data_IF_523059498309
#
_entry.id   IF_523059498309
#
_cell.length_a   1.000
_cell.length_b   1.000
_cell.length_c   1.000
_cell.angle_alpha   90.00
_cell.angle_beta   90.00
_cell.angle_gamma   90.00
#
_symmetry.space_group_name_H-M   'P 1'
#
loop_
_entity.id
_entity.type
_entity.pdbx_description
1 polymer ?
#
# COMPACT_ATOMS: atom_id res chain seq x y z
N UNK A 1 -0.94 -44.38 37.17
CA UNK A 1 0.10 -44.87 36.17
C UNK A 1 -0.23 -43.71 35.10
N UNK A 2 0.75 -42.23 34.47
CA UNK A 2 0.42 -41.57 33.30
C UNK A 2 0.37 -42.30 32.34
N UNK A 3 -0.65 -42.06 31.74
CA UNK A 3 -0.89 -42.04 30.22
C UNK A 3 0.01 -41.71 29.35
N UNK A 4 1.15 -42.50 28.73
CA UNK A 4 1.69 -41.59 27.48
C UNK A 4 1.40 -41.47 26.40
N UNK A 5 1.68 -40.67 25.88
CA UNK A 5 1.21 -40.29 24.77
C UNK A 5 2.06 -41.21 23.64
N UNK A 6 1.21 -41.73 22.39
CA UNK A 6 1.27 -42.89 21.60
C UNK A 6 2.25 -42.46 20.37
N UNK A 7 3.38 -43.07 20.03
CA UNK A 7 3.98 -42.39 18.53
C UNK A 7 2.67 -42.69 17.46
N UNK A 8 1.74 -43.25 17.19
CA UNK A 8 0.96 -43.81 16.62
C UNK A 8 0.13 -41.81 16.73
N UNK A 9 -0.59 -41.56 18.07
CA UNK A 9 -1.07 -40.37 17.67
C UNK A 9 -0.66 -39.69 17.22
N UNK A 10 0.91 -38.97 17.03
CA UNK A 10 2.10 -37.91 16.97
C UNK A 10 1.90 -38.19 15.59
N UNK A 11 2.10 -39.37 14.62
CA UNK A 11 2.40 -39.63 13.63
C UNK A 11 0.77 -38.81 12.84
N UNK A 12 -0.34 -39.51 13.56
CA UNK A 12 -1.78 -38.74 12.63
C UNK A 12 -1.44 -37.73 13.03
N UNK A 13 -1.20 -36.78 13.99
CA UNK A 13 -1.29 -35.52 13.93
C UNK A 13 -0.63 -34.40 12.96
N UNK A 14 0.74 -34.61 12.71
CA UNK A 14 1.64 -34.21 11.85
C UNK A 14 1.31 -34.45 10.09
N UNK A 15 0.64 -35.44 9.91
CA UNK A 15 -0.18 -35.85 8.83
C UNK A 15 -0.91 -34.69 8.74
N UNK A 16 -2.56 -34.88 9.51
CA UNK A 16 -3.06 -33.89 9.29
C UNK A 16 -2.77 -32.72 9.40
N UNK A 17 -1.95 -31.91 10.38
CA UNK A 17 -1.21 -30.70 10.06
C UNK A 17 -1.04 -30.64 8.59
N UNK A 18 -0.10 -31.22 8.20
CA UNK A 18 0.85 -31.58 6.96
C UNK A 18 -0.33 -31.01 5.75
N UNK A 19 -1.37 -31.94 5.63
CA UNK A 19 -2.38 -31.54 4.72
C UNK A 19 -2.94 -30.23 4.58
N UNK A 20 -2.97 -29.83 5.93
CA UNK A 20 -4.02 -28.48 6.26
C UNK A 20 -3.04 -27.88 5.61
N UNK A 21 -1.82 -27.57 5.95
CA UNK A 21 -0.41 -26.78 5.65
C UNK A 21 -0.38 -26.70 4.17
N UNK A 22 -0.51 -27.78 3.56
CA UNK A 22 -0.69 -27.27 1.61
C UNK A 22 -1.48 -26.73 1.33
N UNK A 23 -3.09 -26.85 1.91
CA UNK A 23 -3.96 -26.43 1.07
C UNK A 23 -3.82 -24.51 1.42
N UNK A 24 -3.60 -24.27 2.92
CA UNK A 24 -3.84 -23.06 3.49
C UNK A 24 -2.35 -22.05 3.15
N UNK A 25 -1.36 -22.60 3.21
CA UNK A 25 -0.31 -21.79 2.10
C UNK A 25 -0.21 -21.32 1.10
N UNK A 26 -0.60 -21.68 -0.26
CA UNK A 26 -1.19 -20.77 -1.39
C UNK A 26 -2.03 -19.58 -1.05
N UNK A 27 -3.33 -20.13 0.00
CA UNK A 27 -4.68 -19.02 0.02
C UNK A 27 -3.86 -17.80 1.00
N UNK A 28 -3.35 -18.20 1.53
CA UNK A 28 -2.49 -16.88 2.80
C UNK A 28 -1.60 -15.98 1.94
N UNK A 29 -1.09 -16.72 0.98
CA UNK A 29 0.26 -15.69 -0.30
C UNK A 29 -0.93 -14.51 -1.01
N UNK A 30 -1.93 -15.67 -1.86
CA UNK A 30 -3.32 -14.76 -2.40
C UNK A 30 -3.91 -13.60 -1.39
N UNK A 31 -4.10 -13.68 -0.38
CA UNK A 31 -4.79 -12.97 0.91
C UNK A 31 -3.83 -11.56 1.59
N UNK A 32 -2.38 -11.98 1.37
CA UNK A 32 -1.50 -11.42 1.56
C UNK A 32 -1.16 -10.64 0.65
N UNK A 33 -1.36 -10.28 -0.61
CA UNK A 33 -1.16 -10.05 -1.58
C UNK A 33 -2.19 -8.78 -2.25
N UNK A 34 -3.33 -9.05 -2.13
CA UNK A 34 -4.13 -8.88 -2.15
C UNK A 34 -4.80 -7.68 -1.14
N UNK A 35 -4.17 -8.13 0.24
CA UNK A 35 -3.83 -6.96 1.15
C UNK A 35 -3.39 -6.04 1.36
N UNK A 36 -2.11 -6.10 0.39
CA UNK A 36 -1.23 -5.40 0.23
C UNK A 36 -1.60 -4.24 -1.17
N UNK A 37 -1.79 -4.42 -1.72
CA UNK A 37 -2.33 -3.93 -3.49
C UNK A 37 -3.79 -3.11 -2.48
N UNK A 38 -4.59 -3.84 -1.91
CA UNK A 38 -5.71 -2.62 -1.05
C UNK A 38 -4.90 -1.87 -0.29
N UNK A 39 -4.14 -1.97 0.80
CA UNK A 39 -3.79 -1.21 1.33
C UNK A 39 -3.01 0.30 0.38
N UNK A 40 -2.49 -0.01 -0.81
CA UNK A 40 -1.99 0.84 -1.61
C UNK A 40 -2.85 2.03 -2.32
N UNK A 41 -3.55 0.91 -2.62
CA UNK A 41 -4.81 1.96 -3.21
C UNK A 41 -5.34 3.20 -2.28
N UNK A 42 -6.08 2.17 -0.91
CA UNK A 42 -6.41 3.01 0.05
C UNK A 42 -5.64 4.14 0.80
N UNK A 43 -4.14 4.02 0.55
CA UNK A 43 -3.76 4.72 1.04
C UNK A 43 -3.76 6.28 0.34
N UNK A 44 -3.50 5.82 -1.26
CA UNK A 44 -3.65 6.85 -2.07
C UNK A 44 -5.18 7.64 -1.99
N UNK A 45 -6.13 7.56 -1.73
CA UNK A 45 -7.35 7.66 -2.18
C UNK A 45 -7.75 8.56 -0.90
N UNK A 46 -7.27 8.03 0.28
CA UNK A 46 -7.25 8.53 1.56
C UNK A 46 -6.17 9.73 1.65
N UNK A 47 -5.20 9.63 1.15
CA UNK A 47 -3.90 11.13 0.96
C UNK A 47 -4.66 11.93 -0.15
N UNK A 48 -5.37 11.38 -0.96
CA UNK A 48 -5.77 12.31 -2.05
C UNK A 48 -7.00 13.41 -1.68
N UNK A 49 -8.00 12.97 -0.57
CA UNK A 49 -8.78 13.71 0.12
C UNK A 49 -8.45 14.52 1.29
N UNK A 50 -6.86 13.59 2.02
CA UNK A 50 -6.77 14.64 3.37
C UNK A 50 -5.77 15.57 2.82
N UNK A 51 -4.72 15.49 1.97
CA UNK A 51 -3.51 16.49 2.22
C UNK A 51 -4.25 17.55 1.38
N UNK A 52 -5.25 17.69 0.72
CA UNK A 52 -6.03 19.04 0.04
C UNK A 52 -6.10 19.34 1.15
N UNK A 53 -7.26 19.10 2.05
CA UNK A 53 -7.47 19.66 2.87
C UNK A 53 -6.93 20.20 4.39
N UNK A 54 -5.26 19.50 4.66
CA UNK A 54 -4.54 19.87 5.22
C UNK A 54 -3.81 21.10 5.06
N UNK A 55 -3.50 20.92 3.55
CA UNK A 55 -2.97 22.03 3.37
C UNK A 55 -3.69 23.37 2.57
N UNK A 56 -5.03 23.14 3.17
CA UNK A 56 -5.66 24.61 2.72
C UNK A 56 -5.56 25.40 4.17
N UNK A 57 -5.61 24.65 5.26
CA UNK A 57 -5.33 24.58 6.58
C UNK A 57 -3.98 25.13 6.83
N UNK A 58 -3.19 24.66 6.66
CA UNK A 58 -1.56 25.06 6.74
C UNK A 58 -1.41 26.75 5.89
N UNK A 59 -1.79 26.52 4.44
CA UNK A 59 -1.87 27.63 3.86
C UNK A 59 -2.41 29.28 4.83
N UNK A 60 -3.85 29.07 4.16
CA UNK A 60 -5.01 30.29 4.65
C UNK A 60 -5.17 30.47 6.00
N UNK A 61 -4.85 29.41 7.21
CA UNK A 61 -5.20 29.64 8.34
C UNK A 61 -3.91 29.99 9.49
N UNK A 62 -2.85 29.40 8.87
CA UNK A 62 -1.26 29.74 9.45
C UNK A 62 -1.00 30.41 8.81
N UNK A 63 -1.12 30.77 7.59
CA UNK A 63 0.00 31.45 6.62
C UNK A 63 0.82 31.38 6.51
N UNK A 64 1.54 29.79 6.30
CA UNK A 64 2.29 28.88 6.24
C UNK A 64 2.65 29.34 4.56
N UNK A 65 3.81 29.71 3.87
CA UNK A 65 3.82 29.58 2.72
C UNK A 65 4.78 28.71 1.91
N UNK A 66 5.68 27.61 3.08
CA UNK A 66 6.64 27.29 2.88
C UNK A 66 6.34 26.32 3.17
N UNK A 67 5.84 25.45 3.61
CA UNK A 67 5.64 23.73 3.64
C UNK A 67 5.55 23.17 2.91
N UNK A 68 6.13 21.56 3.02
CA UNK A 68 5.94 20.56 2.31
C UNK A 68 4.97 19.68 1.98
N UNK A 69 5.08 18.19 1.66
CA UNK A 69 4.23 17.33 1.72
C UNK A 69 4.36 16.67 3.32
N UNK A 70 5.97 16.55 3.58
CA UNK A 70 6.06 15.46 4.79
C UNK A 70 5.34 16.24 6.12
N UNK A 71 4.97 17.36 5.74
CA UNK A 71 4.69 18.40 7.35
C UNK A 71 2.81 18.27 7.39
N UNK A 72 2.17 17.78 6.27
CA UNK A 72 0.97 17.41 6.17
C UNK A 72 0.49 15.85 6.17
N UNK A 73 1.61 15.22 5.45
CA UNK A 73 1.08 13.69 5.71
C UNK A 73 2.45 12.86 6.14
N UNK A 74 2.46 12.09 7.20
CA UNK A 74 3.25 11.37 6.85
C UNK A 74 2.77 9.30 6.91
N UNK A 75 3.89 9.40 6.22
CA UNK A 75 3.25 7.54 5.61
C UNK A 75 4.60 6.85 6.03
N UNK A 76 4.54 6.13 7.77
CA UNK A 76 5.70 5.76 8.15
C UNK A 76 5.36 4.06 8.00
N UNK A 77 4.30 3.52 7.45
CA UNK A 77 4.09 2.19 7.43
C UNK A 77 4.48 1.23 5.87
N UNK A 78 4.89 0.51 5.59
CA UNK A 78 4.54 -0.61 4.67
C UNK A 78 5.80 0.33 3.63
N UNK A 79 6.07 -0.27 2.41
CA UNK A 79 6.75 0.43 1.30
C UNK A 79 7.13 1.84 0.51
N UNK A 80 6.08 2.81 1.63
CA UNK A 80 6.15 4.33 1.23
C UNK A 80 7.36 4.96 1.00
N UNK A 81 8.12 5.26 0.35
CA UNK A 81 9.11 6.04 0.08
C UNK A 81 9.16 7.63 0.11
N UNK A 82 9.52 8.58 0.74
CA UNK A 82 9.29 9.93 0.86
C UNK A 82 10.98 10.29 -0.52
N UNK A 83 10.22 11.09 -1.31
CA UNK A 83 11.44 11.80 -2.42
C UNK A 83 12.08 12.49 -0.90
N UNK A 84 13.48 12.92 -1.70
CA UNK A 84 14.26 13.63 -1.39
C UNK A 84 13.58 15.18 -1.49
N UNK A 85 12.77 16.14 -2.26
CA UNK A 85 11.93 16.84 -2.61
C UNK A 85 11.10 16.87 -1.35
N UNK A 86 11.16 15.84 -0.61
CA UNK A 86 10.10 16.37 0.54
C UNK A 86 8.64 16.16 0.15
N UNK A 87 7.97 16.48 -1.37
CA UNK A 87 7.26 16.88 -1.74
C UNK A 87 6.40 15.69 -2.54
N UNK A 88 6.51 14.48 -2.69
CA UNK A 88 6.38 13.12 -3.06
C UNK A 88 6.66 12.27 -2.66
N UNK A 89 5.02 11.12 -1.94
CA UNK A 89 5.88 9.99 -1.72
C UNK A 89 5.36 8.73 -2.77
N UNK A 90 5.91 8.06 -2.91
CA UNK A 90 6.22 6.62 -3.52
C UNK A 90 5.61 5.26 -3.02
N UNK A 91 5.09 4.90 -3.76
CA UNK A 91 5.27 3.43 -3.51
C UNK A 91 6.09 1.98 -4.09
N UNK A 92 6.83 2.00 -3.38
CA UNK A 92 7.74 0.45 -4.18
C UNK A 92 7.51 -0.56 -3.78
N UNK A 93 7.02 -1.53 -4.63
CA UNK A 93 6.72 -3.12 -4.49
C UNK A 93 7.99 -3.76 -4.76
N UNK A 94 9.04 -5.28 -3.64
CA UNK A 94 10.07 -4.94 -3.23
C UNK A 94 11.12 -5.39 -4.39
N UNK A 95 10.59 -6.16 -5.76
CA UNK A 95 11.65 -6.06 -6.76
C UNK A 95 12.40 -5.19 -7.62
N UNK A 96 12.77 -4.11 -7.60
CA UNK A 96 13.74 -3.10 -7.89
C UNK A 96 13.77 -1.47 -8.39
N UNK A 97 14.84 -1.25 -8.84
CA UNK A 97 14.63 0.61 -8.72
C UNK A 97 13.81 1.01 -9.43
N UNK A 98 12.98 0.56 -9.91
CA UNK A 98 12.02 1.75 -11.06
C UNK A 98 10.75 0.97 -10.86
N UNK A 99 9.93 0.30 -10.15
CA UNK A 99 9.02 0.02 -9.57
C UNK A 99 8.33 0.83 -8.39
N UNK A 100 7.78 2.59 -9.35
CA UNK A 100 6.79 3.40 -8.28
C UNK A 100 5.75 3.17 -8.40
N UNK A 101 4.91 1.85 -7.94
CA UNK A 101 3.62 1.67 -8.59
C UNK A 101 2.37 2.64 -8.25
N UNK A 102 2.87 3.67 -6.98
CA UNK A 102 2.04 4.70 -6.66
C UNK A 102 2.88 6.34 -6.35
N UNK A 103 2.42 7.10 -6.47
CA UNK A 103 2.63 8.44 -6.64
C UNK A 103 1.77 9.22 -5.72
N UNK A 104 2.30 10.17 -5.24
CA UNK A 104 1.61 11.41 -4.35
C UNK A 104 2.58 12.04 -4.37
N UNK A 105 1.89 13.34 -5.10
CA UNK A 105 2.88 14.64 -5.20
C UNK A 105 2.07 15.78 -4.88
N UNK A 106 2.78 16.49 -4.01
CA UNK A 106 2.22 17.87 -3.52
C UNK A 106 2.76 19.22 -4.34
N UNK A 107 1.88 20.16 -4.89
CA UNK A 107 2.59 21.27 -5.52
C UNK A 107 2.01 22.44 -4.85
N UNK A 108 2.62 23.42 -3.68
CA UNK A 108 2.18 24.56 -3.47
C UNK A 108 2.44 26.02 -3.56
N UNK A 109 2.57 25.54 -4.71
CA UNK A 109 2.66 26.86 -5.53
C UNK A 109 1.80 26.58 -6.55
N UNK A 110 1.18 25.48 -7.22
CA UNK A 110 0.05 25.19 -8.06
C UNK A 110 -1.16 24.81 -7.13
N UNK A 111 -0.77 25.08 -5.67
CA UNK A 111 -2.15 24.43 -5.19
C UNK A 111 -2.53 22.69 -5.57
N UNK A 112 -1.70 22.02 -6.11
CA UNK A 112 -2.36 20.61 -6.67
C UNK A 112 -1.70 19.45 -5.76
N UNK A 113 -2.88 18.65 -5.64
CA UNK A 113 -2.21 17.28 -5.46
C UNK A 113 -2.44 16.57 -6.16
N UNK A 114 -1.33 15.52 -6.65
CA UNK A 114 -1.43 15.12 -7.99
C UNK A 114 -1.32 13.28 -6.95
N UNK A 115 -2.05 11.98 -7.64
CA UNK A 115 -2.31 10.88 -6.94
C UNK A 115 -2.16 10.03 -8.61
N UNK A 116 -1.44 8.74 -8.38
CA UNK A 116 -1.56 8.13 -9.25
C UNK A 116 -0.90 6.65 -8.90
N UNK A 117 -2.04 5.65 -9.28
CA UNK A 117 -1.42 4.09 -8.98
C UNK A 117 -1.13 3.73 -10.33
N UNK A 118 0.11 2.90 -10.68
CA UNK A 118 0.04 1.98 -12.30
C UNK A 118 -0.31 0.51 -11.57
N UNK A 119 -1.34 -0.16 -11.92
CA UNK A 119 -1.11 -1.78 -11.17
C UNK A 119 -0.40 -2.38 -11.77
N UNK A 120 0.44 -2.15 -13.57
CA UNK A 120 0.80 -3.04 -13.93
C UNK A 120 2.86 -3.04 -13.50
N UNK A 121 3.16 -2.30 -12.22
CA UNK A 121 3.84 -2.22 -11.51
C UNK A 121 4.26 -3.35 -10.64
N UNK A 122 3.10 -3.64 -9.77
CA UNK A 122 2.94 -4.04 -9.09
C UNK A 122 3.90 -6.05 -9.40
N UNK A 123 4.75 -6.01 -8.80
CA UNK A 123 5.59 -7.33 -8.87
C UNK A 123 4.87 -8.72 -8.79
N UNK A 124 3.55 -9.28 -8.28
CA UNK A 124 3.02 -10.30 -8.11
C UNK A 124 1.89 -9.94 -9.17
N UNK A 125 1.38 -11.14 -9.91
CA UNK A 125 -0.08 -10.92 -10.81
C UNK A 125 -1.18 -11.21 -9.99
N UNK A 126 -1.23 -11.72 -8.57
CA UNK A 126 -2.64 -11.35 -7.84
C UNK A 126 -2.60 -10.03 -7.99
N UNK A 127 -1.70 -8.85 -7.50
CA UNK A 127 -1.96 -7.69 -7.09
C UNK A 127 -2.23 -6.97 -7.71
N UNK A 128 -1.27 -7.45 -9.45
CA UNK A 128 -2.13 -6.21 -10.36
C UNK A 128 -3.15 -6.81 -10.88
N UNK A 129 -3.92 -8.41 -10.79
CA UNK A 129 -5.37 -8.28 -11.48
C UNK A 129 -6.45 -7.85 -9.98
N UNK A 130 -6.05 -7.56 -9.38
CA UNK A 130 -6.93 -7.16 -8.11
C UNK A 130 -6.97 -5.56 -8.36
N UNK A 131 -5.67 -4.55 -8.09
CA UNK A 131 -5.37 -3.71 -8.79
C UNK A 131 -6.67 -3.12 -9.91
N UNK A 132 -6.40 -3.43 -10.99
CA UNK A 132 -7.25 -3.50 -12.30
C UNK A 132 -8.56 -3.29 -12.26
N UNK A 133 -8.74 -4.73 -11.16
CA UNK A 133 -10.43 -4.79 -10.84
C UNK A 133 -11.18 -3.70 -9.89
N UNK A 134 -10.26 -3.02 -8.96
CA UNK A 134 -10.94 -2.66 -8.04
C UNK A 134 -10.76 -1.09 -9.12
N UNK A 135 -9.99 -0.60 -9.47
CA UNK A 135 -9.78 0.58 -10.18
C UNK A 135 -10.19 0.89 -11.46
N UNK A 136 -10.91 -0.22 -11.84
CA UNK A 136 -11.70 -0.81 -13.51
C UNK A 136 -10.41 -0.42 -14.74
N UNK A 137 -9.07 0.19 -13.91
CA UNK A 137 -8.16 0.72 -14.82
C UNK A 137 -6.92 0.00 -14.50
N UNK A 138 -5.46 -0.29 -15.51
CA UNK A 138 -4.69 -0.97 -15.46
C UNK A 138 -3.55 0.88 -14.98
N UNK A 139 -4.16 1.80 -14.89
CA UNK A 139 -3.74 3.02 -14.70
C UNK A 139 -4.65 4.37 -13.95
N UNK A 140 -3.97 4.65 -13.13
CA UNK A 140 -5.55 5.88 -12.50
C UNK A 140 -4.52 6.83 -11.65
N UNK A 141 -4.79 7.86 -12.30
CA UNK A 141 -4.08 9.58 -12.51
C UNK A 141 -5.24 10.16 -12.02
N UNK A 142 -4.97 11.10 -11.03
CA UNK A 142 -5.91 12.25 -10.77
C UNK A 142 -5.50 13.78 -10.21
N UNK A 143 -5.34 14.73 -10.16
CA UNK A 143 -5.08 15.75 -9.54
C UNK A 143 -6.48 16.61 -9.07
N UNK A 144 -6.02 17.22 -7.81
CA UNK A 144 -7.25 17.74 -7.38
C UNK A 144 -6.36 19.17 -6.93
N UNK A 145 -7.42 20.28 -7.20
CA UNK A 145 -6.71 21.45 -6.93
C UNK A 145 -7.37 22.16 -5.93
N UNK A 146 -7.53 23.15 -4.87
CA UNK A 146 -7.83 23.53 -3.67
C UNK A 146 -7.29 25.08 -3.87
#
# INVERSE_FOLDING_TARGET
>A
MRKGFTLVELIFVIVIIGILAAAAIPRFQNLKQHAEANNVIKTVMDSASAVPAAAVNKKDLENNNSFQLKDILTLKSGNWRLADSKNTYYYVDNNGTDYNVSLIEFNLTARTVTVGIDCTKFADEKSREFCTEELNATEYNQTITF
#
